data_IF_687706956902
#
_entry.id   IF_687706956902
#
_cell.length_a   1.000
_cell.length_b   1.000
_cell.length_c   1.000
_cell.angle_alpha   90.00
_cell.angle_beta   90.00
_cell.angle_gamma   90.00
#
_symmetry.space_group_name_H-M   'P 1'
#
loop_
_entity.id
_entity.type
_entity.pdbx_description
1 polymer ?
#
# COMPACT_ATOMS: atom_id res chain seq x y z
N UNK A 1 29.72 52.62 -13.96
CA UNK A 1 29.56 51.71 -12.87
C UNK A 1 28.68 51.00 -12.87
N UNK A 2 28.61 49.87 -13.44
CA UNK A 2 27.35 48.70 -13.53
C UNK A 2 27.80 47.64 -12.66
N UNK A 3 26.40 47.85 -11.81
CA UNK A 3 26.49 46.92 -10.59
C UNK A 3 25.66 45.60 -11.53
N UNK A 4 26.74 44.64 -11.57
CA UNK A 4 25.34 43.15 -11.53
C UNK A 4 24.86 42.70 -10.59
N UNK A 5 24.02 42.77 -10.39
CA UNK A 5 23.06 41.99 -9.43
C UNK A 5 22.82 40.24 -9.90
N UNK A 6 23.63 39.49 -9.31
CA UNK A 6 23.56 38.08 -9.44
C UNK A 6 22.95 37.72 -8.84
N UNK A 7 21.64 37.90 -8.86
CA UNK A 7 20.60 37.02 -8.22
C UNK A 7 21.11 35.38 -8.23
N UNK A 8 21.27 35.00 -7.12
CA UNK A 8 21.43 33.64 -6.69
C UNK A 8 20.42 32.91 -6.17
N UNK A 9 19.53 32.56 -7.43
CA UNK A 9 18.24 31.94 -7.39
C UNK A 9 18.50 30.61 -6.19
N UNK A 10 19.06 30.37 -5.01
CA UNK A 10 18.95 29.30 -4.72
C UNK A 10 17.13 28.61 -5.01
N UNK A 11 17.41 27.64 -5.99
CA UNK A 11 16.17 26.44 -6.11
C UNK A 11 16.45 25.87 -4.93
N UNK A 12 15.43 25.97 -4.06
CA UNK A 12 15.33 25.20 -3.05
C UNK A 12 14.70 23.77 -3.76
N UNK A 13 15.39 22.56 -4.34
CA UNK A 13 14.40 21.37 -4.35
C UNK A 13 14.02 21.14 -2.88
N UNK A 14 12.70 21.17 -3.14
CA UNK A 14 12.03 20.48 -2.21
C UNK A 14 11.73 19.54 -2.46
N UNK A 15 12.79 18.38 -1.84
CA UNK A 15 12.69 17.15 -1.89
C UNK A 15 11.53 16.76 -1.97
N UNK A 16 10.39 17.11 -2.75
CA UNK A 16 9.29 15.61 -2.72
C UNK A 16 9.89 14.49 -2.57
N UNK A 17 9.48 13.77 -1.41
CA UNK A 17 9.05 12.37 -1.15
C UNK A 17 8.99 11.50 -2.50
N UNK A 18 9.18 11.38 -3.53
CA UNK A 18 8.07 10.81 -4.72
C UNK A 18 7.24 9.68 -3.90
N UNK A 19 6.40 9.27 -3.94
CA UNK A 19 5.65 7.78 -3.29
C UNK A 19 6.27 6.92 -4.50
N UNK A 20 7.04 6.00 -4.29
CA UNK A 20 7.31 4.63 -5.00
C UNK A 20 6.56 4.42 -6.13
N UNK A 21 5.29 4.06 -5.78
CA UNK A 21 4.03 3.76 -6.61
C UNK A 21 3.10 4.68 -6.41
N UNK A 22 3.27 5.79 -7.07
CA UNK A 22 1.94 7.28 -7.28
C UNK A 22 0.71 6.41 -7.77
N UNK A 23 -0.17 7.80 -7.72
CA UNK A 23 -1.50 7.64 -7.66
C UNK A 23 -2.60 6.61 -7.30
N UNK A 24 -3.96 6.38 -7.70
CA UNK A 24 -4.88 5.90 -7.35
C UNK A 24 -4.52 4.69 -8.26
N UNK A 25 -5.38 3.41 -7.51
CA UNK A 25 -5.49 2.04 -8.03
C UNK A 25 -6.78 1.76 -7.64
N UNK A 26 -7.24 0.65 -8.45
CA UNK A 26 -8.60 0.19 -8.34
C UNK A 26 -8.30 -1.45 -8.51
N UNK A 27 -9.05 -2.09 -7.99
CA UNK A 27 -9.17 -3.28 -7.77
C UNK A 27 -10.08 -3.60 -6.75
N UNK A 28 -10.14 -5.24 -6.61
CA UNK A 28 -11.03 -6.08 -5.64
C UNK A 28 -9.94 -5.87 -4.28
N UNK A 29 -11.23 -6.11 -2.73
CA UNK A 29 -11.07 -6.69 -2.10
C UNK A 29 -11.63 -7.61 -1.18
N UNK A 30 -10.83 -8.39 -0.66
CA UNK A 30 -11.43 -9.79 0.08
C UNK A 30 -10.70 -9.30 1.69
N UNK A 31 -10.55 -10.59 2.18
CA UNK A 31 -10.37 -11.01 3.40
C UNK A 31 -9.64 -11.97 4.11
N UNK A 32 -8.89 -12.60 4.51
CA UNK A 32 -7.97 -13.99 5.01
C UNK A 32 -7.75 -13.58 6.16
N UNK A 33 -7.86 -14.84 7.03
CA UNK A 33 -7.29 -15.31 8.34
C UNK A 33 -5.36 -14.89 8.60
N UNK A 34 -5.26 -13.97 9.05
CA UNK A 34 -3.85 -13.49 9.24
C UNK A 34 -2.83 -14.35 10.30
N UNK A 35 -1.89 -14.14 9.47
CA UNK A 35 -0.82 -14.89 10.41
C UNK A 35 0.60 -14.49 10.36
N UNK A 36 1.31 -15.36 10.33
CA UNK A 36 2.96 -14.75 9.77
C UNK A 36 2.84 -14.73 7.94
N UNK A 37 3.41 -13.69 7.81
CA UNK A 37 3.21 -12.92 6.66
C UNK A 37 4.40 -13.21 5.78
N UNK A 38 4.99 -12.48 4.63
CA UNK A 38 5.57 -12.35 3.76
C UNK A 38 6.53 -11.25 4.28
N UNK A 39 6.61 -10.63 5.04
CA UNK A 39 7.40 -9.68 5.54
C UNK A 39 7.88 -10.01 6.86
N UNK A 40 7.65 -10.94 7.28
CA UNK A 40 8.16 -11.93 8.69
C UNK A 40 7.50 -11.50 9.37
N UNK A 41 6.61 -10.76 9.74
CA UNK A 41 5.46 -10.37 10.80
C UNK A 41 4.29 -11.14 11.19
N UNK A 42 3.82 -11.82 12.48
CA UNK A 42 2.82 -12.49 12.72
C UNK A 42 1.78 -11.65 12.88
N UNK A 43 0.61 -11.05 12.52
CA UNK A 43 -0.07 -10.45 12.21
C UNK A 43 -1.76 -11.46 13.49
N UNK A 44 -2.47 -10.61 13.59
CA UNK A 44 -3.55 -11.26 14.03
C UNK A 44 -4.82 -10.35 13.06
N UNK A 45 -6.25 -11.07 13.25
CA UNK A 45 -7.01 -10.81 12.56
C UNK A 45 -7.90 -9.43 13.06
N UNK A 46 -7.20 -8.66 14.28
CA UNK A 46 -7.92 -7.38 14.81
C UNK A 46 -7.23 -6.34 14.48
N UNK A 47 -6.09 -6.55 13.82
CA UNK A 47 -4.71 -6.00 13.49
C UNK A 47 -5.47 -5.21 11.97
N UNK A 48 -5.05 -3.75 11.70
CA UNK A 48 -5.15 -3.23 10.56
C UNK A 48 -4.42 -3.75 9.16
N UNK A 49 -4.37 -4.77 8.44
CA UNK A 49 -3.00 -5.11 7.74
C UNK A 49 -3.79 -5.61 6.23
N UNK A 50 -3.03 -5.61 5.83
CA UNK A 50 -3.82 -6.34 4.12
C UNK A 50 -2.44 -6.23 3.58
N UNK A 51 -2.45 -7.99 2.55
CA UNK A 51 -1.54 -8.49 1.31
C UNK A 51 -2.00 -7.57 0.38
N UNK A 52 -1.00 -7.34 -0.59
CA UNK A 52 -0.71 -6.64 -1.77
C UNK A 52 -0.80 -8.16 -2.66
N UNK A 53 -1.06 -7.95 -4.09
CA UNK A 53 -0.77 -9.18 -5.14
C UNK A 53 1.08 -8.97 -5.61
N UNK A 54 1.33 -10.65 -5.32
CA UNK A 54 2.22 -10.70 -5.85
C UNK A 54 3.10 -10.17 -7.06
N UNK A 55 2.54 -10.01 -8.07
CA UNK A 55 2.81 -8.56 -9.43
C UNK A 55 3.51 -7.77 -8.49
N UNK A 56 2.64 -6.83 -7.60
CA UNK A 56 2.68 -5.54 -7.06
C UNK A 56 4.16 -5.73 -6.11
N UNK A 57 3.93 -6.97 -5.24
CA UNK A 57 4.84 -7.45 -3.99
C UNK A 57 6.19 -7.41 -4.65
N UNK A 58 6.47 -8.52 -5.84
CA UNK A 58 7.28 -8.59 -6.67
C UNK A 58 8.47 -7.45 -7.34
N UNK A 59 7.41 -6.67 -7.70
CA UNK A 59 8.08 -5.82 -8.68
C UNK A 59 8.32 -4.37 -7.90
N UNK A 60 7.78 -4.14 -6.62
CA UNK A 60 8.00 -2.79 -5.96
C UNK A 60 8.99 -2.47 -6.07
N UNK A 61 9.52 -1.52 -6.10
CA UNK A 61 10.58 -0.32 -6.09
C UNK A 61 11.48 -0.71 -5.06
N UNK A 62 12.43 -0.84 -5.49
CA UNK A 62 13.75 -1.37 -4.37
C UNK A 62 13.88 -2.63 -4.10
N UNK A 63 13.07 -3.15 -4.26
CA UNK A 63 12.64 -4.50 -3.76
C UNK A 63 13.77 -6.03 -4.75
N UNK A 64 14.82 -6.36 -4.63
CA UNK A 64 15.63 -6.83 -5.15
C UNK A 64 15.60 -8.27 -4.95
N UNK A 65 14.71 -8.80 -4.78
CA UNK A 65 14.19 -10.50 -4.54
C UNK A 65 14.99 -10.94 -3.35
N UNK A 66 14.65 -12.06 -3.74
CA UNK A 66 15.51 -13.23 -2.50
C UNK A 66 14.29 -13.48 -1.34
N UNK A 67 15.44 -12.49 0.24
CA UNK A 67 14.09 -12.89 0.90
C UNK A 67 13.11 -11.75 1.15
N UNK A 68 11.80 -12.48 1.22
CA UNK A 68 10.35 -11.50 1.03
C UNK A 68 10.49 -10.44 2.29
N UNK A 69 11.02 -10.13 3.64
CA UNK A 69 11.15 -9.88 4.42
C UNK A 69 11.78 -8.03 4.60
N UNK A 70 12.67 -8.38 3.44
CA UNK A 70 13.37 -6.97 3.18
C UNK A 70 12.87 -6.54 1.88
N UNK A 71 11.91 -6.93 1.93
CA UNK A 71 11.07 -5.60 0.38
C UNK A 71 10.41 -4.59 1.34
N UNK A 72 10.80 -3.52 0.94
CA UNK A 72 10.46 -1.94 1.04
C UNK A 72 9.17 -1.51 1.37
N UNK A 73 8.31 -2.82 0.43
CA UNK A 73 6.92 -2.49 0.70
C UNK A 73 6.65 -2.87 1.96
N UNK A 74 6.79 -3.48 2.92
CA UNK A 74 6.62 -3.79 4.20
C UNK A 74 6.34 -2.92 5.16
N UNK A 75 5.43 -2.20 5.57
CA UNK A 75 5.18 -1.44 6.89
C UNK A 75 4.36 -0.30 6.26
N UNK A 76 4.41 -0.11 4.63
CA UNK A 76 4.16 0.85 3.94
C UNK A 76 2.28 0.59 4.16
N UNK A 77 1.89 2.57 4.46
CA UNK A 77 0.28 2.37 5.00
C UNK A 77 -0.09 2.78 3.14
N UNK A 78 -1.51 2.48 3.37
CA UNK A 78 -2.17 2.53 2.18
C UNK A 78 -3.53 2.82 3.06
N UNK A 79 -4.61 3.88 2.08
CA UNK A 79 -5.64 4.09 2.52
C UNK A 79 -6.71 3.78 1.15
N UNK A 80 -7.86 2.97 1.75
CA UNK A 80 -8.65 2.31 0.96
C UNK A 80 -9.81 2.58 1.03
N UNK A 81 -10.82 2.68 -0.19
CA UNK A 81 -11.77 3.58 0.09
C UNK A 81 -12.78 2.66 -0.89
N UNK A 82 -14.26 2.34 -0.65
CA UNK A 82 -15.22 1.71 -1.07
C UNK A 82 -16.27 2.16 -0.20
N UNK A 83 -17.08 2.36 -1.65
CA UNK A 83 -18.78 3.20 -1.12
C UNK A 83 -19.10 4.05 0.03
N UNK A 84 -17.83 5.45 -0.44
CA UNK A 84 -18.35 6.08 0.96
C UNK A 84 -17.66 5.99 2.24
N UNK A 85 -16.89 4.50 2.34
CA UNK A 85 -16.24 3.96 3.70
C UNK A 85 -14.70 3.94 3.38
N UNK A 86 -14.00 4.29 4.14
CA UNK A 86 -12.09 4.06 4.49
C UNK A 86 -11.51 3.34 5.37
N UNK A 87 -10.60 2.98 5.32
CA UNK A 87 -9.46 2.11 6.05
C UNK A 87 -7.98 2.54 5.46
N UNK A 88 -7.14 2.60 6.76
CA UNK A 88 -6.07 2.75 6.30
C UNK A 88 -5.30 1.55 6.99
N UNK A 89 -4.55 0.80 5.89
CA UNK A 89 -3.79 -0.54 6.40
C UNK A 89 -2.32 -0.69 6.17
N UNK A 90 -1.47 -1.15 6.75
CA UNK A 90 -0.52 -1.69 6.83
C UNK A 90 -0.24 -2.61 5.89
N UNK A 91 0.46 -2.71 5.31
CA UNK A 91 1.30 -3.73 3.96
C UNK A 91 2.12 -4.43 4.95
N UNK A 92 1.87 -6.22 5.02
CA UNK A 92 2.58 -7.12 5.98
C UNK A 92 2.88 -8.33 4.80
N UNK A 93 1.72 -8.56 4.10
CA UNK A 93 2.08 -9.81 3.10
C UNK A 93 1.65 -9.95 1.72
N UNK A 94 1.44 -10.50 0.88
CA UNK A 94 1.88 -11.68 -0.09
C UNK A 94 0.69 -12.26 -0.69
N UNK A 95 0.06 -11.80 -1.93
CA UNK A 95 -1.77 -12.26 -2.09
C UNK A 95 -1.09 -13.33 -3.89
N UNK A 96 -0.93 -14.49 -3.65
CA UNK A 96 -0.73 -15.13 -4.86
C UNK A 96 -1.71 -15.25 -5.82
N UNK A 97 -3.21 -15.13 -5.01
CA UNK A 97 -4.40 -15.46 -6.09
C UNK A 97 -4.59 -13.43 -6.62
N UNK A 98 -4.09 -12.98 -5.94
CA UNK A 98 -4.42 -11.66 -6.26
C UNK A 98 -4.18 -10.70 -7.59
N UNK A 99 -5.27 -10.28 -8.26
CA UNK A 99 -4.60 -9.49 -9.39
C UNK A 99 -4.18 -8.34 -9.32
N UNK A 100 -3.13 -7.46 -9.90
CA UNK A 100 -2.01 -6.66 -9.11
C UNK A 100 -2.72 -5.41 -8.57
N UNK A 101 -3.91 -5.29 -8.23
CA UNK A 101 -4.10 -3.91 -7.46
C UNK A 101 -5.17 -4.33 -6.85
N UNK A 102 -5.26 -5.57 -6.72
CA UNK A 102 -6.46 -5.65 -5.58
C UNK A 102 -5.24 -6.19 -4.14
N UNK A 103 -6.21 -5.79 -2.98
CA UNK A 103 -5.92 -6.29 -1.67
C UNK A 103 -6.42 -7.01 -0.90
N UNK A 104 -6.22 -7.98 -0.06
CA UNK A 104 -6.71 -8.80 0.88
C UNK A 104 -6.21 -8.54 1.82
N UNK A 105 -7.62 -7.79 2.58
CA UNK A 105 -7.40 -7.58 4.03
C UNK A 105 -7.35 -8.38 4.94
N UNK A 106 -7.43 -7.83 6.46
CA UNK A 106 -7.06 -8.52 7.66
C UNK A 106 -8.98 -8.80 7.91
N UNK A 107 -9.66 -9.53 8.13
CA UNK A 107 -10.86 -9.47 8.52
C UNK A 107 -11.42 -7.79 9.60
N UNK A 108 -10.65 -7.27 10.27
CA UNK A 108 -10.66 -6.04 10.98
C UNK A 108 -11.00 -5.35 10.00
N UNK A 109 -9.76 -4.67 9.02
CA UNK A 109 -9.70 -4.01 8.36
C UNK A 109 -10.83 -4.13 6.97
N UNK A 110 -11.26 -5.15 7.20
CA UNK A 110 -12.77 -5.62 5.62
C UNK A 110 -13.69 -5.16 6.38
N UNK A 111 -13.93 -4.98 7.42
CA UNK A 111 -15.36 -5.03 8.13
C UNK A 111 -15.56 -3.37 7.75
N UNK A 112 -14.56 -2.42 7.93
CA UNK A 112 -14.64 -1.32 7.73
C UNK A 112 -15.15 -0.65 6.73
N UNK A 113 -14.85 -1.66 5.29
CA UNK A 113 -15.49 -1.30 4.06
C UNK A 113 -17.08 -2.22 3.94
N UNK A 114 -16.84 -3.03 4.44
CA UNK A 114 -17.75 -3.92 4.29
C UNK A 114 -18.88 -4.72 4.75
N UNK A 115 -20.03 -5.81 5.18
CA UNK A 115 -20.05 -6.71 5.78
C UNK A 115 -19.14 -8.06 5.47
N UNK A 116 -18.37 -8.85 6.23
CA UNK A 116 -18.40 -10.26 6.34
C UNK A 116 -18.74 -11.10 5.26
N UNK A 117 -19.74 -11.09 5.30
CA UNK A 117 -21.27 -11.87 4.24
C UNK A 117 -20.70 -11.52 2.47
N UNK A 118 -20.37 -11.17 2.30
CA UNK A 118 -19.97 -10.27 1.02
C UNK A 118 -18.79 -10.64 0.37
N UNK A 119 -17.79 -11.23 1.24
CA UNK A 119 -17.07 -11.62 1.09
C UNK A 119 -15.71 -11.09 -0.10
N UNK A 120 -16.26 -10.51 -1.05
CA UNK A 120 -15.43 -9.84 -2.07
C UNK A 120 -16.20 -9.05 -2.57
N UNK A 121 -15.40 -7.41 -2.50
CA UNK A 121 -15.99 -6.19 -3.20
C UNK A 121 -15.17 -5.75 -4.00
N UNK A 122 -16.01 -5.03 -5.07
CA UNK A 122 -15.24 -4.65 -6.50
C UNK A 122 -15.13 -3.34 -6.69
N UNK A 123 -14.28 -2.66 -7.01
CA UNK A 123 -13.77 -1.35 -7.05
C UNK A 123 -13.60 -0.54 -5.83
N UNK A 124 -12.95 -1.15 -5.40
CA UNK A 124 -12.13 -0.54 -3.99
C UNK A 124 -11.08 0.05 -4.54
N UNK A 125 -10.82 1.35 -4.28
CA UNK A 125 -10.11 2.83 -4.82
C UNK A 125 -8.61 3.07 -3.80
N UNK A 126 -7.70 2.96 -3.95
CA UNK A 126 -6.46 3.07 -3.22
C UNK A 126 -5.44 3.60 -3.26
N UNK A 127 -4.37 4.05 -2.96
CA UNK A 127 -3.32 4.71 -2.81
C UNK A 127 -2.17 4.42 -1.46
N UNK A 128 -1.09 4.56 -2.18
CA UNK A 128 -0.01 4.23 -0.69
C UNK A 128 0.41 6.06 -0.26
N UNK A 129 0.10 6.08 0.89
CA UNK A 129 0.12 7.46 1.85
C UNK A 129 1.89 7.85 1.79
N UNK A 130 2.02 7.47 1.82
CA UNK A 130 4.12 7.30 1.45
C UNK A 130 5.37 6.77 0.33
#
# INVERSE_FOLDING_TARGET
>A
MFFTKVFVIASMAASAFAVAVPGKHTGQGTYYDTGLTACGVTNTNDEYIAAVSHILYDSFPGYAGGNPNNNPICGKSVTAHYQGKSVTVKITDRCEACAEWDLDFSPAAFTQLSAMEVGRISGVTWSFNN
#
